data_IF_989550117772
#
_entry.id   IF_989550117772
#
_cell.length_a   1.000
_cell.length_b   1.000
_cell.length_c   1.000
_cell.angle_alpha   90.00
_cell.angle_beta   90.00
_cell.angle_gamma   90.00
#
_symmetry.space_group_name_H-M   'P 1'
#
loop_
_entity.id
_entity.type
_entity.pdbx_description
1 polymer ?
#
# COMPACT_ATOMS: atom_id res chain seq x y z
N UNK A 1 16.35 -2.36 -5.37
CA UNK A 1 15.73 -3.48 -6.43
C UNK A 1 16.74 -2.84 -7.56
N UNK A 2 17.63 -3.92 -8.20
CA UNK A 2 18.49 -3.52 -9.24
C UNK A 2 17.57 -4.17 -10.45
N UNK A 3 17.43 -3.86 -11.66
CA UNK A 3 17.06 -4.87 -12.45
C UNK A 3 18.61 -5.76 -13.66
N UNK A 4 19.52 -5.39 -13.10
CA UNK A 4 20.94 -6.04 -13.95
C UNK A 4 21.37 -7.06 -12.86
N UNK A 5 21.03 -7.14 -11.32
CA UNK A 5 21.03 -8.00 -10.82
C UNK A 5 20.58 -8.80 -10.67
N UNK A 6 19.56 -9.03 -10.74
CA UNK A 6 18.46 -10.53 -11.59
C UNK A 6 18.94 -10.50 -12.43
N UNK A 7 19.33 -10.01 -13.45
CA UNK A 7 19.86 -10.41 -15.26
C UNK A 7 21.34 -11.56 -14.70
N UNK A 8 21.82 -10.72 -13.69
CA UNK A 8 23.68 -11.12 -13.47
C UNK A 8 23.43 -12.50 -12.81
N UNK A 9 22.44 -12.30 -12.10
CA UNK A 9 22.17 -13.58 -10.67
C UNK A 9 21.67 -14.85 -11.77
N UNK A 10 20.85 -14.51 -12.87
CA UNK A 10 20.49 -15.64 -13.89
C UNK A 10 21.73 -16.44 -14.69
N UNK A 11 22.64 -15.63 -15.27
CA UNK A 11 24.31 -15.87 -15.92
C UNK A 11 24.98 -16.75 -14.95
N UNK A 12 24.55 -16.63 -14.05
CA UNK A 12 25.43 -16.73 -12.89
C UNK A 12 25.23 -18.56 -12.67
N UNK A 13 23.87 -18.37 -12.95
CA UNK A 13 23.08 -19.81 -12.28
C UNK A 13 23.32 -21.20 -14.08
N UNK A 14 23.19 -19.70 -14.87
CA UNK A 14 24.08 -20.88 -16.42
C UNK A 14 24.78 -21.21 -16.44
N UNK A 15 25.38 -20.35 -15.77
CA UNK A 15 27.05 -20.74 -15.60
C UNK A 15 27.46 -22.51 -14.72
N UNK A 16 26.33 -22.17 -13.50
CA UNK A 16 26.66 -23.65 -13.04
C UNK A 16 26.15 -24.68 -13.53
N UNK A 17 24.59 -24.39 -14.48
CA UNK A 17 24.70 -25.48 -15.22
C UNK A 17 25.33 -26.32 -16.14
N UNK A 18 25.98 -24.91 -16.69
CA UNK A 18 27.47 -25.68 -17.58
C UNK A 18 28.79 -26.20 -17.25
N UNK A 19 28.54 -25.76 -16.38
CA UNK A 19 29.93 -26.37 -15.11
C UNK A 19 31.14 -25.98 -15.17
N UNK A 20 30.70 -24.09 -15.49
CA UNK A 20 31.67 -23.06 -15.55
C UNK A 20 31.85 -22.48 -13.99
N UNK A 21 31.00 -23.22 -12.96
CA UNK A 21 30.72 -22.22 -11.71
C UNK A 21 30.68 -23.39 -10.63
N UNK A 22 31.18 -22.97 -9.49
CA UNK A 22 30.29 -24.23 -8.51
C UNK A 22 29.21 -23.43 -7.78
N UNK A 23 28.68 -24.38 -7.57
CA UNK A 23 27.15 -23.43 -7.01
C UNK A 23 27.17 -23.17 -5.64
N UNK A 24 27.40 -24.41 -4.73
CA UNK A 24 28.18 -23.49 -3.39
C UNK A 24 28.54 -21.92 -3.29
N UNK A 25 29.54 -21.92 -4.46
CA UNK A 25 30.55 -20.72 -4.29
C UNK A 25 29.73 -19.69 -5.02
N UNK A 26 28.51 -19.61 -5.29
CA UNK A 26 27.74 -18.93 -6.01
C UNK A 26 26.55 -18.76 -4.81
N UNK A 27 25.94 -18.92 -4.17
CA UNK A 27 25.19 -19.12 -3.41
C UNK A 27 26.19 -18.65 -2.01
N UNK A 28 27.14 -18.72 -1.62
CA UNK A 28 27.97 -18.29 -0.51
C UNK A 28 28.55 -16.56 -1.10
N UNK A 29 28.44 -16.48 -2.07
CA UNK A 29 28.59 -15.25 -2.39
C UNK A 29 27.77 -13.99 -2.73
N UNK A 30 26.64 -14.89 -2.44
CA UNK A 30 25.07 -14.42 -2.75
C UNK A 30 24.09 -13.81 -1.29
N UNK A 31 24.73 -14.87 -0.57
CA UNK A 31 24.43 -15.06 1.02
C UNK A 31 25.08 -13.93 1.55
N UNK A 32 26.60 -13.43 1.12
CA UNK A 32 27.44 -12.81 2.19
C UNK A 32 26.64 -11.21 1.62
N UNK A 33 26.58 -10.98 0.43
CA UNK A 33 26.12 -9.07 0.14
C UNK A 33 24.71 -9.43 0.51
N UNK A 34 23.90 -10.03 0.75
CA UNK A 34 22.70 -10.51 1.18
C UNK A 34 22.06 -10.05 2.79
N UNK A 35 23.03 -11.32 3.67
CA UNK A 35 23.46 -11.15 4.49
C UNK A 35 23.73 -9.42 4.96
N UNK A 36 24.77 -8.52 4.97
CA UNK A 36 24.90 -7.46 4.66
C UNK A 36 23.85 -6.35 4.40
N UNK A 37 23.02 -6.94 3.86
CA UNK A 37 21.86 -6.04 3.31
C UNK A 37 20.86 -6.23 4.76
N UNK A 38 20.46 -7.67 4.83
CA UNK A 38 19.63 -7.56 5.69
C UNK A 38 19.49 -7.61 7.59
N UNK A 39 21.11 -7.58 7.52
CA UNK A 39 21.72 -6.70 8.90
C UNK A 39 21.59 -5.17 9.04
N UNK A 40 21.29 -4.57 7.95
CA UNK A 40 21.14 -3.38 7.74
C UNK A 40 19.79 -3.04 8.22
N UNK A 41 19.00 -3.89 7.46
CA UNK A 41 17.19 -3.35 7.28
C UNK A 41 17.14 -3.56 8.70
N UNK A 42 17.33 -4.94 9.74
CA UNK A 42 16.63 -5.43 10.91
C UNK A 42 17.08 -4.03 11.72
N UNK A 43 18.06 -2.75 11.73
CA UNK A 43 18.74 -2.15 12.77
C UNK A 43 17.40 -0.89 12.81
N UNK A 44 17.66 -0.54 13.76
CA UNK A 44 16.53 0.67 13.66
C UNK A 44 16.05 1.78 12.54
N UNK A 45 14.76 2.11 12.46
CA UNK A 45 14.85 3.02 11.12
C UNK A 45 15.98 4.40 10.97
N UNK A 46 16.33 5.26 12.12
CA UNK A 46 16.84 6.03 12.60
C UNK A 46 18.36 5.71 12.22
N UNK A 47 18.56 4.43 12.40
CA UNK A 47 20.48 3.96 11.98
C UNK A 47 20.09 3.34 10.61
N UNK A 48 19.39 3.34 9.56
CA UNK A 48 19.22 3.04 8.49
C UNK A 48 18.30 1.70 8.25
N UNK A 49 17.88 1.04 9.17
CA UNK A 49 16.83 0.23 9.15
C UNK A 49 15.35 0.33 8.36
N UNK A 50 14.68 -0.76 8.19
CA UNK A 50 13.30 -0.31 7.42
C UNK A 50 12.59 0.33 7.89
N UNK A 51 12.03 0.89 7.48
CA UNK A 51 10.73 2.43 7.95
C UNK A 51 9.66 1.11 7.76
N UNK A 52 9.10 1.57 9.14
CA UNK A 52 7.53 0.76 9.80
C UNK A 52 6.47 1.69 8.59
N UNK A 53 5.32 0.49 8.69
CA UNK A 53 4.01 0.93 7.74
C UNK A 53 3.64 2.31 8.93
N UNK A 54 3.80 3.57 7.83
CA UNK A 54 3.12 4.38 8.65
C UNK A 54 1.64 4.55 8.06
N UNK A 55 1.01 5.54 9.02
CA UNK A 55 -0.71 5.65 9.38
C UNK A 55 -0.77 6.88 8.84
N UNK A 56 -1.69 7.62 7.75
CA UNK A 56 -2.20 8.63 7.37
C UNK A 56 -3.19 8.86 8.27
N UNK A 57 -3.23 10.18 9.35
CA UNK A 57 -4.64 10.41 9.88
C UNK A 57 -5.59 10.74 9.44
N UNK A 58 -6.49 10.59 9.64
CA UNK A 58 -7.56 11.14 8.96
C UNK A 58 -8.71 11.82 9.72
N UNK A 59 -9.89 12.41 9.04
CA UNK A 59 -10.77 13.56 10.26
C UNK A 59 -11.73 12.34 10.78
N UNK A 60 -11.74 10.70 10.02
CA UNK A 60 -13.08 10.17 10.42
C UNK A 60 -12.86 9.61 11.88
N UNK A 61 -13.79 9.58 12.60
CA UNK A 61 -14.11 8.82 14.10
C UNK A 61 -14.03 7.42 14.26
N UNK A 62 -13.51 7.22 15.01
CA UNK A 62 -14.22 5.66 15.44
C UNK A 62 -14.98 5.64 15.88
N UNK A 63 -16.15 4.58 15.00
CA UNK A 63 -17.29 4.19 15.87
C UNK A 63 -17.47 3.82 17.22
N UNK A 64 -16.23 3.12 17.76
CA UNK A 64 -16.16 2.73 19.15
C UNK A 64 -16.02 3.88 20.32
N UNK A 65 -14.96 3.97 19.72
CA UNK A 65 -14.05 5.18 21.28
C UNK A 65 -14.21 6.41 20.96
N UNK A 66 -14.39 7.20 19.62
CA UNK A 66 -14.71 8.53 19.01
C UNK A 66 -13.19 8.96 18.70
N UNK A 67 -11.80 8.49 18.99
CA UNK A 67 -10.86 8.59 18.37
C UNK A 67 -10.65 9.03 16.79
N UNK A 68 -9.33 10.05 16.20
CA UNK A 68 -9.64 9.65 15.10
C UNK A 68 -9.09 8.60 14.30
N UNK A 69 -9.32 7.72 13.38
CA UNK A 69 -8.92 6.81 12.03
C UNK A 69 -7.59 7.20 11.61
N UNK A 70 -6.85 6.42 11.26
CA UNK A 70 -6.00 6.46 9.80
C UNK A 70 -5.77 5.19 9.24
N UNK A 71 -5.76 5.88 8.02
CA UNK A 71 -5.21 5.02 6.83
C UNK A 71 -3.84 3.84 6.97
N UNK A 72 -4.35 2.75 6.47
CA UNK A 72 -3.14 1.49 7.06
C UNK A 72 -3.47 0.77 5.92
N UNK A 73 -2.23 0.28 5.10
CA UNK A 73 -2.07 -0.78 3.60
C UNK A 73 -1.72 -2.09 4.94
N UNK A 74 -2.39 -3.24 4.30
CA UNK A 74 -2.25 -4.54 5.18
C UNK A 74 -1.98 -5.16 3.40
N UNK A 75 -1.88 -6.43 3.68
CA UNK A 75 -2.02 -7.33 2.46
C UNK A 75 -3.19 -7.90 2.08
N UNK A 76 -4.26 -7.63 2.36
CA UNK A 76 -5.67 -7.99 2.66
C UNK A 76 -6.30 -6.67 1.57
N UNK A 77 -5.65 -5.47 1.70
CA UNK A 77 -5.84 -4.48 1.04
C UNK A 77 -5.46 -3.05 2.00
N UNK A 78 -6.37 -1.81 1.60
CA UNK A 78 -6.60 -0.36 2.65
C UNK A 78 -8.24 -0.73 3.87
N UNK A 79 -7.43 -0.23 4.59
CA UNK A 79 -8.63 0.06 6.01
C UNK A 79 -8.12 0.71 6.66
N UNK A 80 -9.47 1.82 7.26
CA UNK A 80 -9.34 2.49 8.99
C UNK A 80 -8.81 1.54 10.01
N UNK A 81 -7.86 2.08 10.16
CA UNK A 81 -7.70 1.62 11.65
C UNK A 81 -7.40 2.76 13.01
N UNK A 82 -8.07 2.85 14.35
CA UNK A 82 -7.60 3.62 15.07
C UNK A 82 -6.89 3.67 15.45
N UNK A 83 -6.34 5.44 15.72
CA UNK A 83 -5.02 5.60 16.22
C UNK A 83 -5.14 5.30 17.46
N UNK A 84 -6.26 4.77 18.50
CA UNK A 84 -5.90 4.14 19.84
C UNK A 84 -5.42 2.84 19.91
N UNK A 85 -5.20 2.50 18.42
CA UNK A 85 -4.47 0.84 18.70
C UNK A 85 -3.05 1.27 19.45
N UNK A 86 -1.96 2.41 19.48
CA UNK A 86 -0.97 2.30 20.02
C UNK A 86 -1.17 2.37 21.68
N UNK A 87 -2.20 2.28 21.70
CA UNK A 87 -2.10 2.49 23.59
C UNK A 87 -2.08 1.19 24.26
N UNK A 88 -1.64 1.12 25.37
CA UNK A 88 -1.53 0.02 26.50
C UNK A 88 -1.99 -1.18 25.81
N UNK A 89 -1.73 -2.46 25.89
CA UNK A 89 -2.66 -3.42 25.81
C UNK A 89 -4.02 -3.30 26.51
N UNK A 90 -3.96 -2.84 27.73
CA UNK A 90 -5.39 -2.52 28.35
C UNK A 90 -6.61 -1.74 27.55
N UNK A 91 -6.05 -0.41 26.94
CA UNK A 91 -6.58 0.42 26.38
C UNK A 91 -6.35 0.84 25.07
N UNK A 92 -5.93 -0.29 24.04
CA UNK A 92 -5.90 -0.23 22.93
C UNK A 92 -7.28 -0.80 22.27
N UNK A 93 -7.43 0.17 21.06
CA UNK A 93 -9.12 0.13 20.71
C UNK A 93 -8.30 -0.92 19.41
N UNK A 94 -8.68 -1.62 19.02
CA UNK A 94 -9.00 -2.96 17.96
C UNK A 94 -9.74 -2.46 17.06
N UNK A 95 -10.53 -2.00 16.73
CA UNK A 95 -11.44 -1.53 15.59
C UNK A 95 -11.05 -1.44 14.38
N UNK A 96 -11.15 -1.52 13.52
CA UNK A 96 -11.22 -0.93 12.10
C UNK A 96 -12.42 -1.38 11.56
N UNK A 97 -12.21 -0.54 9.89
CA UNK A 97 -13.74 -0.03 9.35
C UNK A 97 -12.50 -1.02 7.41
N UNK A 98 -13.05 -1.52 6.90
CA UNK A 98 -12.87 -2.24 5.52
C UNK A 98 -12.85 -0.91 5.04
N UNK A 99 -11.96 -0.63 3.95
CA UNK A 99 -12.21 0.03 3.01
C UNK A 99 -12.68 -0.90 1.43
N UNK A 100 -13.76 -0.64 0.79
CA UNK A 100 -13.64 -1.05 -0.62
C UNK A 100 -13.41 -0.85 -1.81
N UNK A 101 -12.83 -0.75 -2.60
CA UNK A 101 -12.18 -0.10 -3.19
C UNK A 101 -13.77 -0.16 -4.50
N UNK A 102 -13.14 1.01 -5.36
CA UNK A 102 -14.71 1.48 -5.97
C UNK A 102 -14.71 0.03 -7.08
N UNK A 103 -12.98 0.30 -8.04
CA UNK A 103 -12.40 -0.23 -9.07
C UNK A 103 -13.16 -1.73 -9.43
N UNK A 104 -13.37 -2.45 -8.23
CA UNK A 104 -13.88 -3.58 -8.38
C UNK A 104 -15.62 -4.06 -8.84
N UNK A 105 -16.29 -2.51 -9.20
CA UNK A 105 -17.78 -2.62 -9.80
C UNK A 105 -17.67 -1.82 -11.33
N UNK A 106 -16.63 -1.92 -11.69
CA UNK A 106 -16.42 -1.50 -13.20
C UNK A 106 -16.60 -2.75 -14.09
N UNK A 107 -17.17 -2.94 -14.60
CA UNK A 107 -17.43 -3.96 -15.86
C UNK A 107 -16.73 -3.69 -17.09
N UNK A 108 -15.76 -4.82 -17.55
CA UNK A 108 -15.08 -4.87 -18.92
C UNK A 108 -15.51 -4.42 -20.01
N UNK A 109 -16.05 -3.10 -20.39
CA UNK A 109 -17.11 -3.17 -21.54
C UNK A 109 -16.51 -1.62 -22.44
N UNK A 110 -15.56 -1.03 -22.78
CA UNK A 110 -14.63 -0.09 -23.13
C UNK A 110 -13.79 -0.19 -23.98
N UNK A 111 -13.58 -0.95 -24.85
CA UNK A 111 -12.52 -0.96 -26.40
C UNK A 111 -11.04 -0.17 -25.65
N UNK A 112 -10.23 0.10 -26.84
CA UNK A 112 -8.53 0.25 -26.34
C UNK A 112 -8.37 1.79 -25.61
N UNK A 113 -9.81 2.49 -25.64
CA UNK A 113 -9.42 3.96 -24.71
C UNK A 113 -10.07 3.86 -22.70
N UNK A 114 -10.53 2.61 -22.73
CA UNK A 114 -11.16 2.57 -21.20
C UNK A 114 -9.84 2.75 -20.20
N UNK A 115 -9.12 2.01 -20.55
CA UNK A 115 -7.50 2.37 -19.30
C UNK A 115 -7.82 4.35 -19.13
N UNK A 116 -7.20 4.76 -20.30
CA UNK A 116 -7.21 6.58 -20.57
C UNK A 116 -8.74 7.31 -19.42
N UNK A 117 -9.90 6.82 -20.04
CA UNK A 117 -11.01 6.97 -19.30
C UNK A 117 -11.50 6.87 -17.99
N UNK A 118 -10.89 5.83 -17.46
CA UNK A 118 -10.71 5.66 -16.02
C UNK A 118 -9.44 6.21 -15.35
N UNK A 119 -8.22 6.82 -15.83
CA UNK A 119 -7.35 7.33 -15.43
C UNK A 119 -8.00 8.57 -14.85
N UNK A 120 -8.57 8.84 -16.27
CA UNK A 120 -9.32 10.45 -16.35
C UNK A 120 -10.34 10.88 -15.44
N UNK A 121 -10.96 9.86 -14.93
CA UNK A 121 -11.97 9.77 -13.87
C UNK A 121 -11.79 9.91 -12.46
N UNK A 122 -10.39 9.37 -11.95
CA UNK A 122 -10.05 9.68 -11.16
C UNK A 122 -9.36 10.87 -10.26
N UNK A 123 -9.94 11.34 -9.48
CA UNK A 123 -9.66 12.85 -8.40
C UNK A 123 -8.26 13.00 -8.52
N UNK A 124 -7.95 14.01 -8.22
CA UNK A 124 -6.19 14.54 -8.68
C UNK A 124 -5.92 14.82 -6.78
N UNK A 125 -5.07 14.44 -5.95
CA UNK A 125 -4.39 14.67 -4.94
C UNK A 125 -4.61 16.82 -4.80
N UNK A 126 -5.31 17.34 -3.85
CA UNK A 126 -4.51 18.64 -3.99
C UNK A 126 -3.12 18.88 -3.56
N UNK A 127 -2.19 18.16 -2.58
CA UNK A 127 -0.79 18.31 -2.27
C UNK A 127 0.16 17.97 -3.44
N UNK A 128 0.04 17.40 -4.29
CA UNK A 128 0.61 16.70 -5.24
C UNK A 128 0.58 16.35 -6.92
N UNK A 129 -0.77 16.38 -6.92
CA UNK A 129 -1.26 15.87 -8.42
C UNK A 129 -1.60 14.75 -8.66
N UNK A 130 -1.24 13.78 -7.76
CA UNK A 130 -1.47 12.24 -8.39
C UNK A 130 -2.65 12.10 -8.23
N UNK A 131 -3.04 11.14 -9.08
CA UNK A 131 -4.62 10.56 -9.43
C UNK A 131 -4.80 9.81 -7.79
N UNK A 132 -6.02 9.50 -7.24
CA UNK A 132 -6.50 9.54 -6.43
C UNK A 132 -7.13 7.70 -6.27
N UNK A 133 -7.01 6.89 -5.63
CA UNK A 133 -7.63 6.30 -5.04
C UNK A 133 -9.34 6.08 -4.28
N UNK A 134 -10.32 6.03 -4.85
CA UNK A 134 -11.69 5.80 -4.52
C UNK A 134 -12.04 4.54 -3.71
N UNK A 135 -12.38 4.69 -2.49
CA UNK A 135 -12.80 3.82 -1.58
C UNK A 135 -14.35 4.40 -0.70
N UNK A 136 -15.17 3.11 -0.41
CA UNK A 136 -16.66 3.21 0.19
C UNK A 136 -16.26 2.98 1.44
N UNK A 137 -16.45 4.21 2.36
CA UNK A 137 -16.34 3.87 3.88
C UNK A 137 -17.90 2.70 4.40
N UNK A 138 -19.23 3.78 3.96
CA UNK A 138 -20.28 3.15 4.13
C UNK A 138 -20.99 3.82 3.07
N UNK A 139 -22.40 3.34 3.00
CA UNK A 139 -23.28 4.02 1.74
C UNK A 139 -23.34 5.59 1.69
N UNK A 140 -22.97 6.58 2.70
CA UNK A 140 -23.12 8.08 2.66
C UNK A 140 -21.43 8.34 2.12
N UNK A 141 -20.70 8.03 2.40
CA UNK A 141 -18.94 8.48 2.43
C UNK A 141 -18.37 8.05 1.44
N UNK A 142 -17.40 8.38 0.44
CA UNK A 142 -16.65 7.52 0.12
C UNK A 142 -15.50 8.70 0.35
N UNK A 143 -14.36 7.97 0.37
CA UNK A 143 -12.58 8.45 0.53
C UNK A 143 -12.18 8.02 -0.12
N UNK A 144 -11.25 9.19 -0.94
CA UNK A 144 -10.07 9.00 -1.70
C UNK A 144 -8.80 9.22 -1.25
N UNK A 145 -8.27 8.74 -1.79
CA UNK A 145 -6.43 8.51 -0.90
C UNK A 145 -5.79 8.88 -2.51
N UNK A 146 -4.55 9.50 -2.06
CA UNK A 146 -3.61 10.12 -3.15
C UNK A 146 -3.08 8.62 -3.15
N UNK A 147 -2.96 8.14 -4.64
CA UNK A 147 -1.69 6.80 -4.79
C UNK A 147 -0.28 6.72 -4.56
N UNK A 148 0.13 7.89 -3.97
CA UNK A 148 1.04 8.01 -2.81
C UNK A 148 1.65 7.92 -1.68
N UNK A 149 -0.13 7.50 -1.48
CA UNK A 149 0.02 6.86 0.43
C UNK A 149 0.89 6.05 1.05
N UNK A 150 1.70 5.91 1.69
CA UNK A 150 1.68 7.46 3.00
C UNK A 150 2.69 8.22 2.76
N UNK A 151 3.28 7.81 1.67
CA UNK A 151 4.20 9.11 1.28
C UNK A 151 3.49 10.51 1.06
N UNK A 152 2.61 10.33 0.85
CA UNK A 152 1.33 11.87 0.62
C UNK A 152 0.50 11.76 1.30
N UNK A 153 0.05 12.45 2.62
CA UNK A 153 -1.08 12.47 3.20
C UNK A 153 -2.25 12.86 3.19
N UNK A 154 -2.50 13.24 1.65
CA UNK A 154 -3.54 13.68 0.94
C UNK A 154 -4.84 12.81 0.80
N UNK A 155 -5.65 13.38 1.19
CA UNK A 155 -7.37 12.61 1.19
C UNK A 155 -8.22 13.44 1.29
N UNK A 156 -9.44 13.20 0.60
CA UNK A 156 -10.48 13.96 0.63
C UNK A 156 -11.81 12.77 0.73
N UNK A 157 -12.52 12.90 1.81
CA UNK A 157 -13.83 12.39 1.81
C UNK A 157 -15.14 13.33 1.23
N UNK A 158 -16.13 12.45 0.27
CA UNK A 158 -17.03 12.88 -0.85
C UNK A 158 -17.91 12.36 0.22
N UNK A 159 -19.32 12.98 0.44
CA UNK A 159 -20.46 12.78 1.53
C UNK A 159 -21.74 12.82 0.10
N UNK A 160 -21.84 11.63 -0.29
CA UNK A 160 -22.59 11.56 -1.45
C UNK A 160 -23.36 10.37 -1.22
N UNK A 161 -24.53 10.20 -1.05
CA UNK A 161 -25.82 8.79 -0.99
C UNK A 161 -25.54 8.06 -2.26
N UNK A 162 -25.42 7.11 -1.97
CA UNK A 162 -25.33 5.94 -3.46
C UNK A 162 -26.84 6.77 -3.87
N UNK A 163 -26.73 6.60 -5.05
CA UNK A 163 -28.13 7.41 -6.11
C UNK A 163 -29.02 6.21 -5.64
N UNK A 164 -29.93 5.81 -4.64
CA UNK A 164 -31.01 4.71 -5.08
C UNK A 164 -31.10 4.62 -6.60
N UNK A 165 -30.08 3.25 -7.09
CA UNK A 165 -31.28 2.73 -8.11
C UNK A 165 -32.48 2.10 -7.80
N UNK A 166 -33.35 3.08 -8.31
CA UNK A 166 -35.01 2.74 -8.23
C UNK A 166 -35.29 0.97 -8.83
N UNK A 167 -35.28 0.76 -7.93
CA UNK A 167 -36.29 -0.76 -8.57
C UNK A 167 -37.39 -0.67 -8.74
#
# INVERSE_FOLDING_TARGET
MNYDFTAQMEDSLDQVANHQAEWKAVLDNFFSDFTHQLDKAEKDPEEGGMRPNQMVLTSIDCPTCGRKMGIRTASTGVFLGCSGYALSPKERCKTTINLVPENEVLNVLEGDDAETNALRAKRRCQKCGTAMDSYLIDPKRKLHVCGNNPTCDGYEIEEGGVPHQRV
#
